data_IF_255340672252
#
_entry.id   IF_255340672252
#
_cell.length_a   1.000
_cell.length_b   1.000
_cell.length_c   1.000
_cell.angle_alpha   90.00
_cell.angle_beta   90.00
_cell.angle_gamma   90.00
#
_symmetry.space_group_name_H-M   'P 1'
#
loop_
_entity.id
_entity.type
_entity.pdbx_description
1 polymer ?
#
# COMPACT_ATOMS: atom_id res chain seq x y z
N UNK A 1 -22.13 -16.24 3.69
CA UNK A 1 -20.64 -16.87 3.81
C UNK A 1 -20.40 -17.21 2.46
N UNK A 2 -19.22 -17.10 1.53
CA UNK A 2 -19.06 -18.20 0.60
C UNK A 2 -17.85 -18.95 0.97
N UNK A 3 -17.48 -19.52 0.19
CA UNK A 3 -16.82 -21.08 0.48
C UNK A 3 -15.25 -20.43 0.29
N UNK A 4 -14.30 -21.11 0.68
CA UNK A 4 -13.02 -20.61 0.58
C UNK A 4 -12.89 -21.06 -0.56
N UNK A 5 -12.89 -22.09 -1.37
CA UNK A 5 -12.93 -22.56 -2.86
C UNK A 5 -13.17 -21.68 -3.63
N UNK A 6 -14.19 -21.01 -3.92
CA UNK A 6 -14.99 -20.02 -4.32
C UNK A 6 -13.99 -18.09 -4.75
N UNK A 7 -13.67 -18.01 -3.06
CA UNK A 7 -13.03 -16.91 -2.78
C UNK A 7 -11.55 -17.02 -3.79
N UNK A 8 -10.70 -18.25 -3.92
CA UNK A 8 -9.69 -19.25 -3.97
C UNK A 8 -9.52 -18.53 -6.11
N UNK A 9 -11.10 -19.02 -6.11
CA UNK A 9 -11.35 -18.98 -7.33
C UNK A 9 -11.71 -17.68 -8.45
N UNK A 10 -12.16 -16.82 -7.29
CA UNK A 10 -12.65 -15.26 -7.52
C UNK A 10 -11.08 -14.57 -7.29
N UNK A 11 -10.02 -14.63 -6.58
CA UNK A 11 -8.72 -14.16 -6.55
C UNK A 11 -7.74 -14.52 -7.76
N UNK A 12 -8.33 -15.73 -8.26
CA UNK A 12 -6.77 -15.89 -9.71
C UNK A 12 -7.52 -15.35 -10.46
N UNK A 13 -8.78 -14.96 -10.90
CA UNK A 13 -9.52 -14.13 -11.83
C UNK A 13 -9.08 -12.66 -11.56
N UNK A 14 -8.55 -12.50 -10.65
CA UNK A 14 -8.92 -10.43 -10.06
C UNK A 14 -7.68 -10.18 -10.55
N UNK A 15 -7.50 -8.91 -11.59
CA UNK A 15 -6.55 -8.64 -11.71
C UNK A 15 -6.58 -6.81 -11.59
N UNK A 16 -5.47 -6.39 -11.03
CA UNK A 16 -5.69 -4.72 -10.94
C UNK A 16 -5.95 -3.92 -12.19
N UNK A 17 -7.17 -2.67 -10.97
CA UNK A 17 -7.67 -2.05 -12.21
C UNK A 17 -5.93 -0.91 -12.25
N UNK A 18 -6.29 -0.08 -13.46
CA UNK A 18 -5.78 1.26 -13.12
C UNK A 18 -6.03 2.19 -12.58
N UNK A 19 -5.45 2.58 -11.51
CA UNK A 19 -5.73 4.31 -11.08
C UNK A 19 -5.84 5.63 -12.25
N UNK A 20 -6.96 6.73 -12.00
CA UNK A 20 -7.13 7.71 -12.83
C UNK A 20 -5.74 8.64 -12.88
N UNK A 21 -4.75 8.39 -12.18
CA UNK A 21 -3.61 9.29 -11.98
C UNK A 21 -2.38 8.83 -12.42
N UNK A 22 -2.22 8.86 -13.35
CA UNK A 22 -1.11 8.55 -14.25
C UNK A 22 0.36 9.24 -14.24
N UNK A 23 0.21 10.67 -13.17
CA UNK A 23 1.52 11.48 -12.88
C UNK A 23 1.29 11.94 -11.63
N UNK A 24 1.84 13.29 -11.31
CA UNK A 24 2.04 14.11 -10.16
C UNK A 24 2.16 13.00 -9.01
N UNK A 25 1.14 13.89 -7.56
CA UNK A 25 1.88 13.49 -6.04
C UNK A 25 0.65 12.69 -6.06
N UNK A 26 -0.43 12.30 -6.34
CA UNK A 26 -0.73 10.91 -6.28
C UNK A 26 -0.53 9.68 -6.59
N UNK A 27 -0.03 9.43 -7.78
CA UNK A 27 0.90 8.51 -8.42
C UNK A 27 2.23 8.04 -7.70
N UNK A 28 2.77 9.31 -7.49
CA UNK A 28 4.37 8.78 -6.53
C UNK A 28 3.65 8.65 -5.33
N UNK A 29 2.30 9.65 -4.60
CA UNK A 29 1.96 8.32 -3.23
C UNK A 29 1.59 6.44 -3.50
N UNK A 30 0.96 6.44 -4.48
CA UNK A 30 0.50 5.42 -4.59
C UNK A 30 2.04 4.04 -4.85
N UNK A 31 2.68 4.38 -5.42
CA UNK A 31 4.11 3.64 -5.37
C UNK A 31 4.60 3.55 -4.53
N UNK A 32 4.42 4.38 -3.25
CA UNK A 32 5.07 4.58 -1.70
C UNK A 32 4.37 3.79 -0.65
N UNK A 33 3.59 4.18 -0.51
CA UNK A 33 2.37 4.33 0.27
C UNK A 33 2.55 2.38 1.02
N UNK A 34 2.79 2.26 2.25
CA UNK A 34 2.66 1.07 2.82
C UNK A 34 1.17 -0.09 3.29
N UNK A 35 1.35 -0.99 3.76
CA UNK A 35 0.11 -1.95 4.56
C UNK A 35 -1.00 -0.86 5.18
N UNK A 36 -2.36 -0.32 5.20
CA UNK A 36 -2.61 0.62 6.45
C UNK A 36 -2.49 0.01 7.35
N UNK A 37 -2.55 -1.44 8.22
CA UNK A 37 -2.51 -1.94 9.22
C UNK A 37 -1.05 -1.46 9.97
N UNK A 38 -0.02 -1.12 9.14
CA UNK A 38 1.62 -1.21 9.21
C UNK A 38 0.85 0.65 9.60
N UNK A 39 -0.04 1.27 9.13
CA UNK A 39 -0.15 2.64 8.84
C UNK A 39 0.60 3.42 7.80
N UNK A 40 0.03 3.10 7.06
CA UNK A 40 0.11 3.34 5.70
C UNK A 40 1.68 4.43 5.58
N UNK A 41 2.28 3.78 5.82
CA UNK A 41 3.86 5.08 5.79
C UNK A 41 4.14 4.56 4.55
N UNK A 42 4.93 6.00 3.94
CA UNK A 42 4.96 6.50 2.57
C UNK A 42 6.37 6.34 2.49
N UNK A 43 7.48 6.41 3.52
CA UNK A 43 8.85 6.30 3.84
C UNK A 43 9.13 4.81 3.88
N UNK A 44 9.97 3.99 3.08
CA UNK A 44 10.30 2.60 3.17
C UNK A 44 11.28 2.78 4.09
N UNK A 45 12.05 3.51 5.10
CA UNK A 45 13.44 3.65 5.57
C UNK A 45 12.66 4.02 6.93
N UNK A 46 11.78 4.50 6.74
CA UNK A 46 11.31 5.08 8.69
C UNK A 46 11.33 4.45 9.49
N UNK A 47 11.61 2.83 9.54
CA UNK A 47 12.23 1.80 10.66
C UNK A 47 13.48 1.61 10.55
N UNK A 48 14.03 2.12 9.46
CA UNK A 48 15.74 2.55 9.48
C UNK A 48 16.20 4.20 10.28
N UNK A 49 14.97 5.35 10.74
CA UNK A 49 15.47 6.17 10.80
C UNK A 49 16.26 6.05 12.52
N UNK A 50 17.09 6.87 12.62
CA UNK A 50 17.93 6.94 13.99
C UNK A 50 17.31 8.26 14.74
N UNK A 51 16.69 9.11 14.28
CA UNK A 51 16.77 10.58 14.72
C UNK A 51 15.20 10.57 14.81
N UNK A 52 14.68 10.88 16.17
CA UNK A 52 13.27 11.44 16.41
C UNK A 52 13.25 12.55 16.10
N UNK A 53 12.49 13.59 15.40
CA UNK A 53 12.53 14.85 15.50
C UNK A 53 12.12 15.63 16.71
N UNK A 54 11.07 14.68 17.70
CA UNK A 54 10.94 15.37 19.16
C UNK A 54 11.93 15.40 19.90
N UNK A 55 13.07 14.58 19.79
CA UNK A 55 14.15 15.08 20.40
C UNK A 55 15.37 15.67 19.92
N UNK A 56 15.06 16.84 18.56
CA UNK A 56 15.72 18.04 18.72
C UNK A 56 15.98 18.86 18.99
#
# INVERSE_FOLDING_TARGET
ELSDAELSSRRQRWTPRPHGFQSGALWKYAQTVGPARDGAVTQPGAKAETHVYADI
#
